data_IF_136788463384
#
_entry.id   IF_136788463384
#
_cell.length_a   1.000
_cell.length_b   1.000
_cell.length_c   1.000
_cell.angle_alpha   90.00
_cell.angle_beta   90.00
_cell.angle_gamma   90.00
#
_symmetry.space_group_name_H-M   'P 1'
#
loop_
_entity.id
_entity.type
_entity.pdbx_description
1 polymer ?
#
# COMPACT_ATOMS: atom_id res chain seq x y z
N UNK A 1 -11.00 -10.76 -17.00
CA UNK A 1 -12.22 -10.19 -16.08
C UNK A 1 -10.97 -9.36 -15.16
N UNK A 2 -11.27 -7.89 -14.94
CA UNK A 2 -10.42 -6.69 -14.20
C UNK A 2 -10.58 -7.27 -13.05
N UNK A 3 -9.58 -7.02 -11.90
CA UNK A 3 -9.91 -7.86 -10.71
C UNK A 3 -9.84 -6.29 -9.83
N UNK A 4 -10.90 -6.01 -9.33
CA UNK A 4 -11.07 -4.64 -8.51
C UNK A 4 -10.29 -5.19 -6.73
N UNK A 5 -9.57 -4.55 -6.48
CA UNK A 5 -8.86 -4.97 -4.63
C UNK A 5 -9.05 -3.52 -3.72
N UNK A 6 -9.49 -3.95 -2.80
CA UNK A 6 -9.73 -2.70 -1.95
C UNK A 6 -8.80 -3.12 -0.91
N UNK A 7 -8.11 -2.36 -0.59
CA UNK A 7 -7.00 -2.51 0.59
C UNK A 7 -6.98 -1.51 1.64
N UNK A 8 -6.89 -1.92 2.54
CA UNK A 8 -6.80 -1.18 3.72
C UNK A 8 -5.56 -1.04 4.00
N UNK A 9 -5.27 0.51 3.86
CA UNK A 9 -3.46 1.05 3.97
C UNK A 9 -2.70 0.87 5.34
N UNK A 10 -3.75 0.95 6.60
CA UNK A 10 -2.85 0.99 7.64
C UNK A 10 -2.86 -0.88 7.75
N UNK A 11 -3.87 -1.41 7.59
CA UNK A 11 -3.37 -2.63 7.80
C UNK A 11 -2.42 -3.74 7.32
N UNK A 12 -2.50 -3.14 6.02
CA UNK A 12 -0.64 -3.81 5.29
C UNK A 12 0.28 -3.06 5.42
N UNK A 13 0.41 -1.59 5.82
CA UNK A 13 1.48 -1.22 6.31
C UNK A 13 1.89 -1.95 7.95
N UNK A 14 1.33 -2.14 8.74
CA UNK A 14 1.32 -3.28 9.72
C UNK A 14 2.14 -4.55 9.66
N UNK A 15 1.64 -5.19 8.60
CA UNK A 15 2.15 -6.55 7.97
C UNK A 15 3.10 -6.63 7.15
N UNK A 16 3.55 -5.50 6.71
CA UNK A 16 4.96 -5.53 6.33
C UNK A 16 6.06 -4.42 6.90
N UNK A 17 7.24 -5.63 7.29
CA UNK A 17 8.01 -5.36 8.73
C UNK A 17 8.81 -3.89 8.29
N UNK A 18 9.35 -3.93 6.53
CA UNK A 18 10.10 -2.57 6.18
C UNK A 18 8.97 -1.12 6.11
N UNK A 19 7.92 -1.07 5.84
CA UNK A 19 7.16 -0.60 6.08
C UNK A 19 6.86 -0.16 7.36
N UNK A 20 6.54 -1.27 8.49
CA UNK A 20 6.38 -0.94 10.06
C UNK A 20 7.36 -0.18 10.76
N UNK A 21 8.27 -0.24 10.45
CA UNK A 21 9.43 0.41 10.86
C UNK A 21 9.79 1.66 10.63
N UNK A 22 9.62 2.39 9.24
CA UNK A 22 9.47 3.27 8.83
C UNK A 22 8.43 4.60 9.15
N UNK A 23 7.19 3.80 9.74
CA UNK A 23 6.01 4.79 10.16
C UNK A 23 6.47 5.48 11.30
N UNK A 24 7.28 4.96 12.12
CA UNK A 24 7.09 5.68 13.77
C UNK A 24 8.34 6.42 13.31
N UNK A 25 8.74 7.14 12.62
CA UNK A 25 9.69 7.89 12.06
C UNK A 25 9.49 8.77 11.14
N UNK A 26 8.24 8.38 10.00
CA UNK A 26 8.37 9.03 8.62
C UNK A 26 6.77 8.49 8.06
N UNK A 27 5.35 8.47 8.63
CA UNK A 27 4.70 8.07 7.71
C UNK A 27 4.04 8.18 6.67
N UNK A 28 4.24 9.12 6.24
CA UNK A 28 3.96 10.48 5.01
C UNK A 28 5.05 8.95 3.94
N UNK A 29 6.06 9.10 4.08
CA UNK A 29 7.32 8.32 3.41
C UNK A 29 6.56 6.61 3.19
N UNK A 30 6.18 6.28 4.56
CA UNK A 30 5.43 4.65 4.63
C UNK A 30 4.60 5.04 3.82
N UNK A 31 3.71 5.70 3.31
CA UNK A 31 2.43 5.84 2.57
C UNK A 31 2.88 5.73 1.10
N UNK A 32 3.92 6.42 0.85
CA UNK A 32 4.84 6.74 -0.44
C UNK A 32 4.84 5.55 -0.61
N UNK A 33 6.01 4.76 -0.37
CA UNK A 33 6.87 3.50 -0.24
C UNK A 33 5.42 2.25 -0.74
N UNK A 34 4.45 2.13 0.20
CA UNK A 34 3.38 1.50 -0.16
C UNK A 34 2.71 1.52 -1.97
N UNK A 35 2.88 2.73 -1.62
CA UNK A 35 1.77 3.23 -2.79
C UNK A 35 2.80 2.96 -4.10
N UNK A 36 3.74 2.66 -4.12
CA UNK A 36 4.84 2.54 -5.23
C UNK A 36 5.08 1.43 -5.50
N UNK A 37 5.03 0.39 -4.51
CA UNK A 37 4.55 -1.19 -4.01
C UNK A 37 3.35 -1.69 -4.96
N UNK A 38 2.62 -0.90 -4.87
CA UNK A 38 1.44 -1.82 -4.98
C UNK A 38 1.02 -1.02 -6.31
N UNK A 39 1.72 0.13 -6.85
CA UNK A 39 1.59 0.28 -8.43
C UNK A 39 2.30 -0.45 -9.28
N UNK A 40 3.32 -0.48 -8.87
CA UNK A 40 4.19 -2.41 -9.77
C UNK A 40 3.03 -3.19 -9.89
N UNK A 41 2.64 -3.69 -8.90
CA UNK A 41 1.76 -4.89 -8.60
C UNK A 41 0.68 -4.85 -9.51
N UNK A 42 -0.04 -3.69 -9.44
CA UNK A 42 -0.69 -3.48 -10.66
C UNK A 42 -0.70 -3.81 -11.79
N UNK A 43 0.40 -2.92 -12.24
CA UNK A 43 0.89 -2.73 -13.67
C UNK A 43 1.06 -4.21 -14.16
N UNK A 44 1.81 -5.52 -13.23
CA UNK A 44 2.11 -6.42 -13.38
C UNK A 44 0.80 -7.60 -13.81
N UNK A 45 0.31 -7.29 -12.52
CA UNK A 45 -1.43 -7.83 -12.59
C UNK A 45 -2.80 -7.45 -13.64
N UNK A 46 -2.32 -6.98 -14.02
CA UNK A 46 -3.55 -5.53 -15.12
C UNK A 46 -4.81 -5.29 -13.75
N UNK A 47 -4.83 -5.01 -12.43
CA UNK A 47 -5.38 -4.92 -12.10
C UNK A 47 -5.65 -3.49 -11.50
N UNK A 48 -7.21 -3.27 -10.96
CA UNK A 48 -7.25 -1.74 -10.63
C UNK A 48 -6.75 -1.85 -8.90
N UNK A 49 -6.19 -1.44 -8.24
CA UNK A 49 -5.95 -1.10 -6.54
C UNK A 49 -6.49 0.12 -6.10
N UNK A 50 -7.76 0.21 -5.28
CA UNK A 50 -7.60 0.82 -4.29
C UNK A 50 -7.41 1.05 -3.20
N UNK A 51 -6.51 1.80 -2.56
CA UNK A 51 -5.72 2.15 -1.37
C UNK A 51 -6.54 2.90 -0.19
N UNK A 52 -7.29 3.03 0.65
CA UNK A 52 -7.92 3.67 1.45
C UNK A 52 -7.05 3.64 3.37
N UNK A 53 -6.25 5.04 3.74
CA UNK A 53 -6.00 5.51 4.49
C UNK A 53 -6.74 6.23 5.25
N UNK A 54 -6.66 5.78 6.95
CA UNK A 54 -7.57 6.41 7.72
C UNK A 54 -7.11 7.52 8.59
N UNK A 55 -7.48 8.65 8.12
CA UNK A 55 -6.41 9.65 8.17
C UNK A 55 -6.21 9.60 9.83
#
# INVERSE_FOLDING_TARGET
>A
MKKDILIDGYNLMHRIPEIRSGMKNDLEGARERLILRLSSYAALHRARLTVVFDG
#
